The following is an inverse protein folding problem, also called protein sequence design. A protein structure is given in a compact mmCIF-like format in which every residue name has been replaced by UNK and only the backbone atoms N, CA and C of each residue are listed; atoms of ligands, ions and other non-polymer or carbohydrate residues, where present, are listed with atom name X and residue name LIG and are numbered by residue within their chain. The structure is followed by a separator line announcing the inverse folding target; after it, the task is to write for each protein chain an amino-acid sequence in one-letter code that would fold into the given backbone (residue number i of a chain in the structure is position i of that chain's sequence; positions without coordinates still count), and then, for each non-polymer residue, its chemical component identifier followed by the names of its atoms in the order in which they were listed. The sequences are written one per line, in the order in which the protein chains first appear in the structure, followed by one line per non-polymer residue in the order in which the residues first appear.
data_IF_435933114353
#
_entry.id   IF_435933114353
#
_cell.length_a   1.000
_cell.length_b   1.000
_cell.length_c   1.000
_cell.angle_alpha   90.00
_cell.angle_beta   90.00
_cell.angle_gamma   90.00
#
_symmetry.space_group_name_H-M   'P 1'
#
loop_
_entity.id
_entity.type
_entity.pdbx_description
1 polymer ?
#
# COMPACT_ATOMS: atom_id res chain seq x y z
N UNK A 1 5.47 -12.36 9.79
CA UNK A 1 4.95 -11.67 10.85
C UNK A 1 3.30 -12.30 10.80
N UNK A 2 3.02 -12.32 11.99
CA UNK A 2 1.71 -13.05 11.83
C UNK A 2 1.27 -12.14 13.69
N UNK A 3 0.11 -12.29 13.18
CA UNK A 3 -1.21 -11.34 14.43
C UNK A 3 -0.54 -10.33 15.03
N UNK A 4 -0.37 -9.05 13.66
CA UNK A 4 -0.24 -8.01 13.71
C UNK A 4 -1.16 -7.04 13.28
N UNK A 5 -0.88 -5.63 13.46
CA UNK A 5 -1.69 -4.27 13.11
C UNK A 5 -1.59 -3.83 11.49
N UNK A 6 -1.88 -2.70 11.47
CA UNK A 6 -1.52 -1.47 10.04
C UNK A 6 0.09 -1.43 10.05
N UNK A 7 0.83 -1.88 9.55
CA UNK A 7 2.45 -1.44 9.74
C UNK A 7 2.93 -0.50 9.27
N UNK A 8 1.68 0.75 8.55
CA UNK A 8 2.35 1.91 8.10
C UNK A 8 2.17 1.93 6.52
N UNK A 9 3.93 2.40 6.45
CA UNK A 9 3.88 2.50 4.94
C UNK A 9 5.19 1.44 4.96
N UNK A 10 4.50 0.58 3.83
CA UNK A 10 5.06 -0.70 3.39
C UNK A 10 7.07 -0.51 2.77
N UNK A 11 6.98 0.45 2.21
CA UNK A 11 7.76 0.78 1.31
C UNK A 11 8.63 1.51 2.07
N UNK A 12 8.70 2.11 3.86
CA UNK A 12 9.34 2.06 4.34
C UNK A 12 10.35 0.68 5.29
N UNK A 13 9.89 -0.28 4.85
CA UNK A 13 10.23 -1.61 5.11
C UNK A 13 11.28 -2.22 4.52
N UNK A 14 10.43 -2.12 3.02
CA UNK A 14 11.34 -2.89 1.88
C UNK A 14 12.58 -1.94 1.10
N UNK A 15 12.33 -0.80 1.77
CA UNK A 15 13.87 0.16 1.44
C UNK A 15 14.13 0.02 2.27
N UNK A 16 13.91 -0.16 3.63
CA UNK A 16 15.19 -0.58 4.65
C UNK A 16 16.30 -2.22 4.29
N UNK A 17 15.28 -2.90 3.76
CA UNK A 17 15.85 -3.97 3.22
C UNK A 17 17.07 -3.63 2.23
N UNK A 18 16.29 -2.65 0.98
CA UNK A 18 17.30 -2.42 -0.01
C UNK A 18 18.55 -1.73 0.35
N UNK A 19 18.46 -0.85 0.97
CA UNK A 19 19.36 -0.04 1.90
C UNK A 19 20.71 -1.12 2.32
N UNK A 20 20.32 -2.28 2.64
CA UNK A 20 21.35 -3.49 2.61
C UNK A 20 21.66 -3.97 1.66
N UNK A 21 21.39 -3.71 -0.03
CA UNK A 21 22.28 -4.30 -1.06
C UNK A 21 21.81 -5.29 -1.31
N UNK A 22 20.34 -5.40 -0.98
CA UNK A 22 18.94 -6.59 -1.18
C UNK A 22 17.95 -5.97 -2.16
N UNK A 23 17.18 -6.96 -2.84
CA UNK A 23 15.80 -6.90 -3.56
C UNK A 23 15.05 -6.75 -2.21
N UNK A 24 14.47 -5.40 -1.48
CA UNK A 24 13.45 -5.81 -0.92
C UNK A 24 11.82 -5.81 -1.46
N UNK A 25 11.47 -7.27 -0.57
CA UNK A 25 9.77 -7.27 -1.58
C UNK A 25 8.94 -7.14 -0.27
N UNK A 26 7.79 -6.42 -0.24
CA UNK A 26 6.96 -6.73 1.05
C UNK A 26 5.45 -6.74 0.80
N UNK A 27 4.83 -7.38 1.41
CA UNK A 27 3.48 -7.71 1.06
C UNK A 27 2.63 -7.62 2.86
N UNK A 28 1.60 -7.19 2.57
CA UNK A 28 0.77 -6.85 3.68
C UNK A 28 -0.78 -6.52 3.27
N UNK A 29 -1.62 -7.73 4.33
CA UNK A 29 -2.82 -7.72 3.78
C UNK A 29 -3.90 -7.05 4.58
N UNK A 30 -5.09 -6.54 4.84
CA UNK A 30 -6.13 -5.58 5.51
C UNK A 30 -7.23 -6.08 5.31
N UNK A 31 -7.99 -5.56 6.30
CA UNK A 31 -9.83 -5.79 6.14
C UNK A 31 -10.35 -5.90 4.95
N UNK A 32 -11.05 -6.62 4.95
CA UNK A 32 -11.73 -6.77 3.39
C UNK A 32 -12.08 -5.42 2.92
N UNK A 33 -11.53 -5.28 1.71
CA UNK A 33 -12.92 -3.90 1.21
C UNK A 33 -12.86 -4.24 -0.51
N UNK A 34 -12.41 -5.22 -0.85
CA UNK A 34 -12.12 -5.79 -2.60
C UNK A 34 -13.16 -6.96 -2.67
N UNK A 35 -14.33 -7.22 -3.89
CA UNK A 35 -14.94 -7.63 -3.97
C UNK A 35 -14.42 -8.27 -5.49
N UNK A 36 -14.11 -9.94 -5.53
CA UNK A 36 -14.06 -10.49 -7.23
C UNK A 36 -14.99 -10.15 -7.65
N UNK A 37 -14.33 -10.01 -9.15
CA UNK A 37 -15.16 -10.11 -10.49
C UNK A 37 -16.06 -10.63 -10.36
N UNK A 38 -17.39 -9.62 -10.45
CA UNK A 38 -19.04 -10.16 -10.61
C UNK A 38 -19.25 -10.53 -9.32
N UNK A 39 -18.64 -10.34 -7.93
CA UNK A 39 -19.38 -10.64 -6.70
C UNK A 39 -19.09 -9.15 -6.38
N UNK A 40 -20.23 -9.27 -5.34
CA UNK A 40 -20.49 -7.54 -4.50
C UNK A 40 -20.15 -7.81 -2.78
N UNK A 41 -19.84 -8.76 -2.23
CA UNK A 41 -19.08 -9.15 -1.03
C UNK A 41 -17.48 -8.71 -1.07
N UNK A 42 -17.32 -8.10 -0.22
CA UNK A 42 -15.43 -8.00 -0.20
C UNK A 42 -14.95 -9.07 0.28
N UNK A 43 -13.60 -9.62 -0.37
CA UNK A 43 -13.39 -10.93 -0.17
C UNK A 43 -11.65 -10.78 0.50
N UNK A 44 -10.78 -9.34 0.00
CA UNK A 44 -9.83 -9.34 0.23
C UNK A 44 -9.59 -7.23 0.70
N UNK A 45 -8.33 -7.52 1.51
CA UNK A 45 -8.21 -6.20 1.88
C UNK A 45 -7.69 -5.43 0.58
N UNK A 46 -7.34 -3.85 0.98
CA UNK A 46 -6.61 -3.22 -0.65
C UNK A 46 -4.88 -3.72 -0.92
N UNK A 47 -4.66 -4.69 0.49
CA UNK A 47 -3.58 -5.67 -0.03
C UNK A 47 -2.48 -5.21 -0.57
N UNK A 48 -1.79 -4.12 0.07
CA UNK A 48 -0.54 -3.57 -0.52
C UNK A 48 0.70 -3.93 -0.87
N UNK A 49 1.41 -4.66 -1.90
CA UNK A 49 3.10 -5.09 -1.86
C UNK A 49 4.12 -3.74 -2.54
N UNK A 50 5.30 -4.18 -2.07
CA UNK A 50 6.11 -3.10 -2.14
C UNK A 50 7.50 -4.02 -2.72
N UNK A 51 8.25 -3.42 -3.85
CA UNK A 51 9.43 -3.43 -3.75
C UNK A 51 10.82 -2.32 -4.17
N UNK A 52 11.73 -2.79 -3.21
CA UNK A 52 12.46 -1.75 -3.54
C UNK A 52 14.04 -2.19 -3.67
N UNK A 53 14.74 -1.14 -5.07
CA UNK A 53 15.81 -1.88 -6.01
C UNK A 53 16.62 -0.29 -5.41
N UNK A 54 18.21 -0.77 -4.52
CA UNK A 54 19.00 0.05 -4.68
C UNK A 54 20.21 -0.25 -5.73
N UNK A 55 20.49 0.67 -6.51
CA UNK A 55 21.94 1.27 -7.47
C UNK A 55 22.73 2.23 -7.25
N UNK A 56 23.72 1.80 -7.41
CA UNK A 56 24.32 3.15 -6.99
C UNK A 56 24.69 3.82 -5.98
N UNK A 57 24.35 3.34 -4.61
CA UNK A 57 24.51 4.05 -3.27
C UNK A 57 23.31 4.29 -2.41
N UNK A 58 22.47 4.21 -3.55
CA UNK A 58 21.10 4.45 -2.84
C UNK A 58 19.62 4.21 -3.65
N UNK A 59 18.60 4.20 -2.91
CA UNK A 59 17.30 3.54 -3.35
C UNK A 59 17.14 4.55 -4.84
N UNK A 60 16.47 3.56 -5.57
CA UNK A 60 16.50 3.85 -6.84
C UNK A 60 15.15 4.13 -7.48
N UNK A 61 14.51 3.02 -7.19
CA UNK A 61 13.46 2.40 -7.70
C UNK A 61 12.84 1.88 -6.13
N UNK A 62 11.10 2.11 -5.87
CA UNK A 62 10.35 2.04 -4.68
C UNK A 62 9.11 1.46 -5.07
N UNK A 63 8.27 0.88 -5.91
CA UNK A 63 6.92 0.36 -5.87
C UNK A 63 6.45 0.21 -4.80
N UNK A 64 5.83 1.02 -4.42
CA UNK A 64 4.67 0.84 -3.23
C UNK A 64 2.97 0.83 -3.21
N UNK A 65 2.41 0.14 -3.75
CA UNK A 65 0.88 0.51 -4.91
C UNK A 65 -0.43 -0.79 -3.54
N UNK A 66 -1.45 -0.40 -3.41
CA UNK A 66 -2.33 -1.32 -2.93
C UNK A 66 -2.88 -2.13 -3.99
N UNK A 67 -3.98 -2.88 -3.91
CA UNK A 67 -4.33 -3.79 -5.05
C UNK A 67 -5.89 -2.85 -5.58
N UNK A 68 -6.39 -1.75 -5.17
CA UNK A 68 -7.14 -0.84 -5.14
C UNK A 68 -6.47 0.23 -6.11
N UNK A 69 -7.80 0.81 -6.51
CA UNK A 69 -7.13 1.85 -7.48
C UNK A 69 -6.80 3.32 -6.29
N UNK A 70 -7.52 3.43 -5.20
CA UNK A 70 -7.21 4.46 -4.51
C UNK A 70 -7.07 3.92 -3.15
N UNK A 71 -6.61 4.29 -1.94
CA UNK A 71 -6.59 4.45 -1.12
C UNK A 71 -8.17 4.26 -0.24
N UNK A 72 -8.62 3.66 0.55
CA UNK A 72 -9.49 3.38 1.30
C UNK A 72 -9.93 5.07 2.23
N UNK A 73 -8.52 5.15 3.10
CA UNK A 73 -8.54 6.49 3.86
C UNK A 73 -8.73 7.91 2.68
N UNK A 74 -8.46 8.01 1.36
CA UNK A 74 -8.92 9.03 0.46
C UNK A 74 -10.34 9.21 0.51
N UNK A 75 -11.31 7.93 0.16
CA UNK A 75 -12.24 8.39 0.14
C UNK A 75 -13.14 8.64 1.21
N UNK A 76 -12.46 7.92 2.51
CA UNK A 76 -13.32 8.81 3.91
C UNK A 76 -12.87 10.53 4.25
N UNK A 77 -11.68 10.83 3.81
CA UNK A 77 -11.64 12.34 3.90
C UNK A 77 -12.56 12.60 2.76
N UNK A 78 -12.87 12.56 1.97
CA UNK A 78 -13.78 12.87 0.59
C UNK A 78 -15.59 12.85 1.74
N UNK A 79 -15.55 11.46 2.06
CA UNK A 79 -16.80 11.61 2.75
C UNK A 79 -17.02 12.65 4.39
N UNK A 80 -15.94 12.86 4.80
CA UNK A 80 -16.11 14.14 5.58
C UNK A 80 -15.85 15.48 5.42
N UNK A 81 -15.49 15.76 3.94
CA UNK A 81 -15.63 17.03 3.44
C UNK A 81 -16.64 17.13 2.60
N UNK A 82 -17.46 16.10 2.44
CA UNK A 82 -18.56 16.31 1.20
C UNK A 82 -18.19 16.75 -0.12
N UNK A 83 -16.90 16.38 -0.60
CA UNK A 83 -16.46 16.22 -1.88
C UNK A 83 -17.08 14.40 -2.63
N UNK A 84 -17.31 14.65 -3.69
CA UNK A 84 -17.73 13.58 -4.48
C UNK A 84 -16.27 12.77 -5.19
N UNK A 85 -16.59 11.33 -5.41
CA UNK A 85 -15.24 10.33 -5.68
C UNK A 85 -15.25 10.44 -7.02
N UNK A 86 -14.48 10.31 -8.06
CA UNK A 86 -14.57 9.87 -9.20
C UNK A 86 -15.02 8.61 -9.50
N UNK A 87 -15.77 8.22 -10.94
CA UNK A 87 -16.32 7.06 -10.88
C UNK A 87 -15.16 6.12 -11.16
N UNK A 88 -15.52 4.57 -10.90
CA UNK A 88 -14.45 3.42 -10.91
C UNK A 88 -13.52 3.87 -9.72
N UNK A 89 -13.89 4.38 -8.64
CA UNK A 89 -12.85 3.97 -7.56
C UNK A 89 -13.24 2.99 -6.17
N UNK A 90 -14.98 2.91 -6.42
CA UNK A 90 -16.12 2.44 -5.59
C UNK A 90 -17.04 1.62 -6.23
N UNK A 91 -17.25 0.84 -5.73
CA UNK A 91 -19.17 0.49 -5.85
C UNK A 91 -19.82 0.98 -4.65
N UNK A 92 -21.04 1.18 -4.78
CA UNK A 92 -22.54 0.51 -3.81
C UNK A 92 -22.28 -0.50 -3.56
N UNK A 93 -23.54 -0.33 -2.49
CA UNK A 93 -23.51 -2.45 -2.18
C UNK A 93 -24.62 -3.24 -2.86
N UNK A 94 -24.91 -2.24 -3.90
CA UNK A 94 -25.96 -3.19 -5.09
C UNK A 94 -24.49 -3.47 -6.05
N UNK A 95 -23.47 -3.28 -6.01
CA UNK A 95 -22.44 -3.17 -6.83
C UNK A 95 -22.18 -2.35 -8.07
N UNK A 96 -23.04 -1.19 -8.17
CA UNK A 96 -22.76 -0.04 -9.51
C UNK A 96 -22.08 0.94 -8.70
N UNK A 97 -21.21 1.47 -9.65
CA UNK A 97 -20.14 2.64 -9.76
C UNK A 97 -21.05 3.58 -8.69
N UNK A 98 -20.69 4.26 -8.02
CA UNK A 98 -20.97 5.71 -7.14
C UNK A 98 -20.14 6.50 -7.03
N UNK A 99 -20.27 7.80 -7.40
CA UNK A 99 -19.65 9.04 -7.16
C UNK A 99 -19.92 9.91 -5.67
N UNK A 100 -20.93 8.69 -4.71
CA UNK A 100 -20.85 9.34 -3.73
C UNK A 100 -20.10 8.38 -2.56
N UNK A 101 -18.81 8.93 -1.84
CA UNK A 101 -17.87 8.35 -0.86
C UNK A 101 -18.54 7.44 0.30
N UNK A 102 -19.87 7.91 1.16
CA UNK A 102 -20.72 7.82 2.09
C UNK A 102 -21.26 6.48 1.34
N UNK A 103 -21.91 6.43 0.37
CA UNK A 103 -22.22 4.95 -0.34
C UNK A 103 -20.87 4.13 -0.12
N UNK A 104 -20.02 4.74 -1.31
CA UNK A 104 -18.70 3.86 -1.48
C UNK A 104 -18.03 3.47 -0.43
N UNK A 105 -18.02 3.77 1.11
CA UNK A 105 -17.96 2.98 2.59
C UNK A 105 -18.61 2.15 2.68
N UNK A 106 -20.05 1.89 2.28
CA UNK A 106 -20.47 0.86 2.83
C UNK A 106 -20.63 -0.11 1.49
N UNK A 107 -19.82 0.00 0.38
CA UNK A 107 -20.03 -0.83 -0.75
C UNK A 107 -18.51 -1.63 -0.70
N UNK A 108 -17.72 -1.44 -1.64
CA UNK A 108 -16.51 -2.02 -2.31
C UNK A 108 -15.52 -0.96 -2.65
N UNK A 109 -14.51 -1.40 -2.52
CA UNK A 109 -13.49 -0.35 -3.64
C UNK A 109 -13.10 -1.14 -4.92
N UNK A 110 -13.10 -0.48 -5.84
CA UNK A 110 -12.77 -1.11 -7.45
C UNK A 110 -11.15 -1.52 -7.40
N UNK A 111 -10.84 -2.80 -7.74
CA UNK A 111 -9.99 -3.24 -8.08
C UNK A 111 -8.85 -2.55 -9.46
N UNK A 112 -7.66 -1.99 -8.80
CA UNK A 112 -6.55 -1.42 -10.11
C UNK A 112 -6.37 -2.46 -11.29
N UNK A 113 -7.10 -1.42 -12.57
CA UNK A 113 -7.10 -2.41 -13.74
C UNK A 113 -8.18 -3.70 -13.26
N UNK A 114 -9.07 -3.51 -12.66
CA UNK A 114 -10.12 -4.88 -12.66
C UNK A 114 -9.54 -6.19 -12.32
N UNK A 115 -9.94 -6.87 -12.94
CA UNK A 115 -9.93 -8.42 -12.71
C UNK A 115 -8.28 -8.54 -12.17
N UNK A 116 -7.31 -8.16 -12.87
CA UNK A 116 -5.98 -7.77 -12.71
C UNK A 116 -5.35 -7.40 -11.19
N UNK A 117 -5.79 -6.56 -10.73
CA UNK A 117 -5.95 -6.12 -9.69
C UNK A 117 -6.36 -6.87 -8.44
N UNK A 118 -7.61 -7.84 -8.64
CA UNK A 118 -7.87 -8.58 -8.11
C UNK A 118 -7.30 -9.49 -7.43
N UNK A 119 -6.25 -10.32 -8.66
CA UNK A 119 -5.45 -11.10 -8.69
C UNK A 119 -4.20 -10.71 -7.76
N UNK A 120 -3.38 -10.04 -8.04
CA UNK A 120 -2.39 -9.27 -7.26
C UNK A 120 -2.94 -9.00 -6.23
N UNK A 121 -4.36 -8.26 -5.44
CA UNK A 121 -4.34 -8.24 -4.24
C UNK A 121 -4.73 -9.81 -3.31
N UNK A 122 -4.89 -10.77 -4.36
CA UNK A 122 -5.41 -12.18 -3.89
C UNK A 122 -4.13 -12.60 -3.67
N UNK A 123 -2.92 -12.47 -4.40
CA UNK A 123 -1.93 -12.87 -4.40
C UNK A 123 -0.98 -12.56 -2.89
N UNK A 124 -1.55 -11.05 -2.51
CA UNK A 124 -0.86 -10.72 -1.72
C UNK A 124 -1.24 -11.45 -0.06
N UNK A 125 -2.53 -11.81 -0.36
CA UNK A 125 -3.51 -12.31 0.87
C UNK A 125 -2.79 -13.19 1.08
N UNK A 126 -2.58 -14.41 0.10
CA UNK A 126 -2.25 -15.64 0.06
C UNK A 126 -0.44 -15.23 0.91
N UNK A 127 0.10 -14.41 0.62
CA UNK A 127 1.41 -14.37 1.19
C UNK A 127 1.44 -13.50 1.97
N UNK A 128 0.76 -12.75 2.59
CA UNK A 128 0.54 -11.82 4.06
C UNK A 128 -0.11 -12.94 5.20
N UNK A 129 -1.49 -13.36 4.47
CA UNK A 129 -2.49 -13.86 5.38
C UNK A 129 -2.61 -15.51 5.71
N UNK A 130 -2.48 -16.13 4.56
CA UNK A 130 -2.40 -17.60 4.12
C UNK A 130 -1.05 -17.77 4.58
N UNK A 131 0.25 -17.69 4.42
CA UNK A 131 1.23 -18.39 4.40
C UNK A 131 1.59 -17.95 5.99
N UNK A 132 1.23 -16.89 6.34
CA UNK A 132 1.82 -16.26 8.02
C UNK A 132 0.85 -16.65 8.80
N UNK A 133 -0.21 -17.50 8.63
CA UNK A 133 -1.09 -18.05 9.46
C UNK A 133 -1.79 -16.72 10.15
N UNK A 134 -1.77 -15.65 9.63
CA UNK A 134 -2.55 -14.46 9.88
C UNK A 134 -4.10 -14.56 10.15
N UNK A 135 -5.19 -13.20 10.35
CA UNK A 135 -6.64 -13.57 10.07
C UNK A 135 -6.52 -12.85 8.24
N UNK A 136 -6.87 -13.65 7.78
CA UNK A 136 -7.90 -13.02 6.32
C UNK A 136 -8.78 -12.16 6.51
N UNK A 137 -8.31 -10.94 5.47
CA UNK A 137 -9.23 -9.91 5.10
C UNK A 137 -10.65 -10.06 5.86
N UNK A 138 -11.02 -11.21 5.08
CA UNK A 138 -12.73 -11.49 6.01
C UNK A 138 -13.00 -11.57 7.11
N UNK A 139 -12.03 -11.94 8.21
CA UNK A 139 -11.96 -12.25 9.57
C UNK A 139 -11.54 -11.02 9.98
N UNK A 140 -10.56 -10.43 9.44
CA UNK A 140 -9.64 -9.20 10.14
C UNK A 140 -10.80 -7.77 10.94
N UNK A 141 -10.62 -7.41 11.77
CA UNK A 141 -11.51 -6.49 12.42
C UNK A 141 -11.22 -5.19 11.54
N UNK A 142 -11.98 -3.65 11.51
CA UNK A 142 -12.06 -2.61 10.80
C UNK A 142 -10.42 -1.74 11.59
N UNK A 143 -9.68 -1.04 10.53
CA UNK A 143 -7.99 -0.43 10.81
C UNK A 143 -9.21 0.89 11.40
N UNK A 144 -10.43 1.18 11.37
CA UNK A 144 -10.93 2.66 11.11
C UNK A 144 -11.52 2.75 12.58
N UNK A 145 -12.02 1.57 13.38
CA UNK A 145 -12.37 1.61 14.52
C UNK A 145 -11.67 0.54 15.64
N UNK A 146 -12.12 0.57 16.76
CA UNK A 146 -11.56 -0.18 17.76
C UNK A 146 -12.44 -1.56 18.27
N UNK A 147 -13.78 -1.60 17.15
CA UNK A 147 -14.79 -2.72 17.19
C UNK A 147 -13.87 -4.09 16.90
N UNK A 148 -14.39 -5.00 17.07
CA UNK A 148 -14.26 -6.38 16.77
C UNK A 148 -12.53 -6.99 17.57
N UNK A 149 -11.80 -6.11 18.29
CA UNK A 149 -10.66 -6.78 18.81
C UNK A 149 -9.15 -6.33 17.82
N UNK A 150 -8.47 -6.37 17.88
CA UNK A 150 -6.84 -7.12 17.12
C UNK A 150 -7.37 -7.36 15.60
N UNK A 151 -7.19 -6.84 14.71
CA UNK A 151 -7.31 -7.00 13.18
C UNK A 151 -6.38 -8.39 12.93
N UNK A 152 -5.44 -8.97 13.65
CA UNK A 152 -4.61 -10.03 13.78
C UNK A 152 -4.24 -9.83 12.14
N UNK A 153 -4.21 -8.94 11.14
CA UNK A 153 -3.71 -9.30 10.16
C UNK A 153 -1.77 -9.52 9.83
N UNK A 154 -1.39 -9.93 8.80
CA UNK A 154 0.02 -10.57 8.52
C UNK A 154 0.77 -9.55 7.61
N UNK A 155 2.36 -10.03 7.74
CA UNK A 155 3.14 -8.99 6.44
C UNK A 155 4.22 -10.49 6.62
N UNK A 156 4.70 -10.06 5.27
CA UNK A 156 5.59 -11.08 4.78
C UNK A 156 6.41 -10.16 3.80
N UNK A 157 7.65 -10.37 4.03
CA UNK A 157 9.29 -10.46 3.58
C UNK A 157 10.36 -11.21 2.91
N UNK A 158 10.77 -10.69 1.50
CA UNK A 158 11.39 -11.03 1.00
C UNK A 158 13.10 -10.22 0.53
N UNK A 159 14.09 -10.88 1.02
CA UNK A 159 15.33 -10.12 0.53
C UNK A 159 15.98 -11.07 -0.10
N UNK A 160 16.20 -10.47 -0.92
CA UNK A 160 16.86 -11.76 -2.31
C UNK A 160 18.36 -10.68 -2.18
N UNK A 161 19.68 -11.26 -2.05
CA UNK A 161 21.15 -10.74 -2.91
C UNK A 161 21.41 -10.91 -4.46
N UNK A 162 20.71 -9.38 -5.39
CA UNK A 162 21.15 -9.89 -6.49
C UNK A 162 22.15 -10.11 -6.84
N UNK A 163 23.49 -10.11 -6.62
CA UNK A 163 24.73 -10.62 -6.84
C UNK A 163 25.06 -12.23 -7.14
N UNK A 164 23.84 -13.06 -6.64
CA UNK A 164 24.09 -14.54 -6.21
C UNK A 164 23.18 -14.74 -7.73
N UNK A 165 23.06 -13.72 -8.19
CA UNK A 165 22.00 -14.26 -9.51
C UNK A 165 22.62 -13.32 -10.71
N UNK A 166 23.10 -12.30 -10.78
CA UNK A 166 23.71 -11.57 -11.59
C UNK A 166 24.46 -10.37 -11.33
N UNK A 167 25.77 -10.77 -12.20
CA UNK A 167 27.10 -10.37 -11.81
C UNK A 167 26.77 -8.54 -12.22
N UNK A 168 26.28 -8.29 -13.16
CA UNK A 168 26.05 -6.78 -13.85
C UNK A 168 24.69 -6.41 -13.59
N UNK A 169 24.00 -6.54 -12.32
CA UNK A 169 22.65 -6.43 -11.63
C UNK A 169 22.46 -4.67 -12.17
N UNK A 170 23.36 -3.65 -11.54
CA UNK A 170 23.41 -2.37 -11.50
C UNK A 170 23.63 -1.99 -12.41
N UNK A 171 24.40 -2.43 -13.41
CA UNK A 171 24.16 -1.77 -14.74
C UNK A 171 22.71 -2.11 -15.67
N UNK A 172 22.25 -3.27 -15.33
CA UNK A 172 21.10 -3.62 -15.99
C UNK A 172 20.20 -2.37 -15.21
N UNK A 173 19.76 -2.01 -13.81
CA UNK A 173 19.10 -1.64 -13.10
C UNK A 173 19.48 0.09 -13.64
N UNK A 174 20.54 0.23 -13.83
CA UNK A 174 20.94 2.04 -14.83
C UNK A 174 20.38 1.97 -15.82
N UNK A 175 20.32 1.04 -16.73
CA UNK A 175 20.14 1.04 -18.00
C UNK A 175 18.65 0.89 -18.23
N UNK A 176 17.89 -0.06 -17.62
CA UNK A 176 16.41 0.45 -17.36
C UNK A 176 15.94 1.49 -16.92
N UNK A 177 16.46 2.36 -15.49
CA UNK A 177 16.36 3.54 -15.33
C UNK A 177 16.28 4.71 -16.40
N UNK A 178 17.90 4.91 -17.11
CA UNK A 178 18.11 5.76 -18.39
C UNK A 178 16.98 4.97 -19.45
N UNK A 179 16.27 4.29 -19.93
CA UNK A 179 15.05 3.89 -20.38
C UNK A 179 13.74 4.49 -20.43
N UNK A 180 13.16 4.58 -19.28
CA UNK A 180 12.41 5.11 -18.56
C UNK A 180 12.23 6.78 -18.58
N UNK A 181 13.52 7.01 -17.86
CA UNK A 181 13.45 8.64 -17.50
C UNK A 181 14.20 9.49 -18.58
N UNK A 182 14.59 8.67 -19.94
CA UNK A 182 14.92 9.07 -21.35
C UNK A 182 13.85 9.71 -22.33
N UNK A 183 12.24 9.51 -21.24
CA UNK A 183 10.96 10.06 -22.02
C UNK A 183 10.30 10.97 -21.33
N UNK A 184 10.42 12.27 -21.86
CA UNK A 184 9.04 13.67 -21.58
C UNK A 184 8.47 13.22 -20.84
N UNK A 185 8.81 13.76 -19.43
CA UNK A 185 7.73 13.69 -18.12
C UNK A 185 7.77 12.14 -17.93
N UNK A 186 8.87 11.02 -17.69
CA UNK A 186 8.59 9.88 -17.75
C UNK A 186 9.51 10.07 -16.14
N UNK A 187 8.93 8.73 -15.25
CA UNK A 187 9.79 9.11 -13.68
C UNK A 187 9.92 7.27 -13.62
N UNK A 188 10.88 6.75 -13.13
CA UNK A 188 10.63 5.48 -12.67
C UNK A 188 9.55 5.61 -11.17
N UNK A 189 9.02 4.69 -10.52
CA UNK A 189 8.12 4.28 -9.53
C UNK A 189 8.88 5.18 -8.49
N UNK A 190 8.67 6.12 -7.31
CA UNK A 190 8.90 5.85 -6.05
C UNK A 190 9.90 7.29 -6.35
N UNK A 191 10.37 7.86 -7.34
CA UNK A 191 11.33 8.87 -7.54
C UNK A 191 10.50 10.20 -6.91
N UNK A 192 9.75 10.72 -6.75
CA UNK A 192 9.04 11.82 -6.01
C UNK A 192 9.16 11.39 -4.38
N UNK A 193 8.26 10.03 -4.01
CA UNK A 193 8.57 10.29 -2.37
C UNK A 193 10.08 10.03 -1.78
N UNK A 194 10.83 9.50 -2.66
CA UNK A 194 12.37 9.86 -2.04
C UNK A 194 13.00 11.35 -2.52
N UNK A 195 12.61 12.16 -3.63
CA UNK A 195 13.00 13.20 -3.41
C UNK A 195 12.49 14.09 -2.14
N UNK A 196 10.97 13.73 -2.29
CA UNK A 196 10.33 14.28 -1.10
C UNK A 196 10.92 14.17 0.48
N UNK A 197 11.23 12.75 0.26
CA UNK A 197 11.76 12.66 1.82
C UNK A 197 13.27 13.32 2.33
N UNK A 198 14.01 13.34 1.06
CA UNK A 198 15.76 14.41 1.25
C UNK A 198 15.00 15.67 1.60
N UNK A 199 14.28 16.15 0.84
CA UNK A 199 13.91 17.77 1.01
C UNK A 199 13.38 17.86 2.21
N UNK A 200 12.63 17.05 2.73
CA UNK A 200 11.60 17.10 3.97
C UNK A 200 12.88 16.72 5.31
N UNK A 201 13.61 15.72 4.93
CA UNK A 201 14.08 15.49 6.46
C UNK A 201 15.19 16.31 7.27
N UNK A 202 15.12 17.18 7.11
CA UNK A 202 15.09 18.61 8.18
C UNK A 202 14.54 19.73 8.58
N UNK A 203 13.02 19.39 7.70
CA UNK A 203 12.05 20.70 7.70
C UNK A 203 11.11 20.46 8.75
N UNK A 204 10.82 21.58 9.31
CA UNK A 204 9.56 21.05 10.52
C UNK A 204 8.64 20.63 10.19
N UNK A 205 7.80 19.64 10.69
CA UNK A 205 6.45 18.93 10.24
C UNK A 205 5.29 19.69 10.84
N UNK A 206 4.77 20.16 10.83
CA UNK A 206 3.24 21.05 10.71
C UNK A 206 2.17 19.98 10.98
N UNK A 207 1.54 19.69 12.50
CA UNK A 207 0.73 19.27 12.75
C UNK A 207 -0.61 19.90 13.39
N UNK A 208 -1.59 19.15 13.12
CA UNK A 208 -2.81 20.25 13.88
C UNK A 208 -2.88 20.41 15.22
N UNK A 209 -3.10 21.55 15.70
CA UNK A 209 -3.21 21.24 17.16
C UNK A 209 -3.94 20.59 17.88
N UNK A 210 -5.32 20.09 17.62
CA UNK A 210 -5.99 19.12 18.00
C UNK A 210 -5.55 17.28 17.95
N UNK A 211 -4.31 17.26 16.80
CA UNK A 211 -3.46 16.02 16.87
C UNK A 211 -2.68 16.15 18.19
N UNK A 212 -1.84 16.95 18.17
CA UNK A 212 -0.54 17.56 19.37
C UNK A 212 -1.50 17.31 20.23
N UNK A 213 -2.79 17.80 20.66
CA UNK A 213 -2.72 17.90 21.91
C UNK A 213 -3.42 16.44 22.16
N UNK A 214 -4.03 15.53 21.35
CA UNK A 214 -4.06 14.31 21.28
C UNK A 214 -2.94 13.42 21.70
N UNK A 215 -1.54 13.66 20.85
CA UNK A 215 -0.01 13.18 21.07
C UNK A 215 0.06 13.44 22.61
N UNK A 216 0.15 14.73 23.15
CA UNK A 216 -0.14 14.72 24.41
C UNK A 216 -0.61 13.91 25.47
N UNK A 217 -1.78 13.77 25.15
CA UNK A 217 -2.79 13.09 26.46
C UNK A 217 -2.69 11.21 26.43
N UNK A 218 -1.47 11.24 25.40
CA UNK A 218 -1.66 9.48 25.42
C UNK A 218 -0.20 9.42 25.66
N UNK A 219 0.85 10.52 26.63
CA UNK A 219 1.99 10.60 27.13
C UNK A 219 1.71 10.37 29.13
N UNK A 220 0.59 10.51 29.51
CA UNK A 220 -0.14 9.99 31.12
C UNK A 220 -0.46 9.51 31.22
#
# INVERSE_FOLDING_TARGET
ISNSYNCGVLGYHTKTIADENLIGIGFTNAPASIAPLGGIKPVIGTNPFSVAIKSEGSVKILIDQSASVVAKSEIAVRAKSGESIPTGWAYGPDGKDTTDPSIALKGTMAPSGGYKGFGVGLFVEIMAACLTGSNLGIDASSFADDTGGPPGTGQFFIAINPEKFSNNFDERIINLINAVESQENARVPGAKRINNAKINSNSPITIKEDLYNKILSLQS
#
